data_IF_449863312557
#
_entry.id   IF_449863312557
#
_cell.length_a   1.000
_cell.length_b   1.000
_cell.length_c   1.000
_cell.angle_alpha   90.00
_cell.angle_beta   90.00
_cell.angle_gamma   90.00
#
_symmetry.space_group_name_H-M   'P 1'
#
loop_
_entity.id
_entity.type
_entity.pdbx_description
1 polymer ?
#
# COMPACT_ATOMS: atom_id res chain seq x y z
N UNK A 1 -14.64 21.46 1.43
CA UNK A 1 -13.61 22.43 1.30
C UNK A 1 -12.79 22.33 2.33
N UNK A 2 -11.32 22.59 1.70
CA UNK A 2 -10.29 22.56 2.67
C UNK A 2 -10.30 24.02 3.55
N UNK A 3 -10.00 23.75 4.39
CA UNK A 3 -10.00 25.28 5.73
C UNK A 3 -9.27 26.74 4.88
N UNK A 4 -8.21 25.98 4.76
CA UNK A 4 -7.51 27.48 4.09
C UNK A 4 -8.07 27.80 2.42
N UNK A 5 -8.86 27.31 2.13
CA UNK A 5 -9.84 27.52 0.80
C UNK A 5 -10.76 28.07 1.19
N UNK A 6 -11.35 27.92 1.66
CA UNK A 6 -13.16 28.31 2.77
C UNK A 6 -12.56 29.62 3.57
N UNK A 7 -11.49 30.04 4.25
CA UNK A 7 -10.50 31.40 4.75
C UNK A 7 -10.34 32.02 3.69
N UNK A 8 -9.71 31.88 2.51
CA UNK A 8 -9.15 32.82 1.28
C UNK A 8 -10.50 33.12 0.72
N UNK A 9 -11.80 32.63 0.09
CA UNK A 9 -13.08 32.68 -0.15
C UNK A 9 -13.69 33.67 0.48
N UNK A 10 -13.49 33.87 1.85
CA UNK A 10 -14.21 34.40 3.09
C UNK A 10 -13.52 35.96 2.88
N UNK A 11 -12.49 35.87 3.09
CA UNK A 11 -11.35 36.88 2.70
C UNK A 11 -11.40 37.65 1.62
N UNK A 12 -11.62 37.17 0.64
CA UNK A 12 -12.03 38.15 -0.39
C UNK A 12 -13.28 38.35 -0.81
N UNK A 13 -13.80 37.80 0.11
CA UNK A 13 -15.68 39.02 0.44
C UNK A 13 -16.48 37.68 -1.09
N UNK A 14 -16.08 36.91 -1.33
CA UNK A 14 -16.80 36.17 -2.54
C UNK A 14 -18.20 35.20 -2.00
N UNK A 15 -18.12 34.90 -0.31
CA UNK A 15 -19.42 34.70 -0.40
C UNK A 15 -20.35 35.24 0.99
N UNK A 16 -21.13 35.57 1.04
CA UNK A 16 -22.06 36.02 2.32
C UNK A 16 -22.28 34.73 3.15
N UNK A 17 -21.92 34.43 4.61
CA UNK A 17 -21.82 33.64 5.00
C UNK A 17 -23.87 33.36 5.55
N UNK A 18 -24.33 34.42 5.60
CA UNK A 18 -25.31 34.64 5.98
C UNK A 18 -26.70 33.99 4.69
N UNK A 19 -26.25 34.00 3.53
CA UNK A 19 -26.89 33.55 1.94
C UNK A 19 -27.07 32.31 2.29
N UNK A 20 -28.72 31.66 2.02
CA UNK A 20 -29.61 30.66 2.22
C UNK A 20 -29.18 29.70 1.33
N UNK A 21 -29.12 28.74 1.44
CA UNK A 21 -29.41 27.65 -0.19
C UNK A 21 -30.79 27.57 -0.08
N UNK A 22 -31.16 26.64 -1.30
CA UNK A 22 -32.26 25.86 -1.46
C UNK A 22 -33.08 25.56 -0.73
N UNK A 23 -32.86 25.16 0.74
CA UNK A 23 -33.32 23.80 1.75
C UNK A 23 -33.09 25.23 2.68
N UNK A 24 -32.92 26.34 2.69
CA UNK A 24 -32.64 27.27 3.70
C UNK A 24 -31.87 27.33 4.66
N UNK A 25 -30.69 26.60 4.16
CA UNK A 25 -29.57 26.36 5.17
C UNK A 25 -28.43 27.42 4.76
N UNK A 26 -28.10 28.19 6.09
CA UNK A 26 -26.45 28.75 5.53
C UNK A 26 -25.51 28.19 5.67
N UNK A 27 -24.09 28.24 4.88
CA UNK A 27 -23.13 27.72 4.88
C UNK A 27 -22.24 27.40 6.18
N UNK A 28 -22.99 28.01 7.16
CA UNK A 28 -22.42 27.65 8.68
C UNK A 28 -23.70 26.28 9.07
N UNK A 29 -24.59 26.01 9.20
CA UNK A 29 -25.19 24.86 9.03
C UNK A 29 -24.66 23.86 8.33
N UNK A 30 -24.48 24.26 7.19
CA UNK A 30 -24.15 22.96 6.40
C UNK A 30 -22.63 22.35 6.77
N UNK A 31 -21.56 23.35 7.16
CA UNK A 31 -20.39 23.10 8.21
C UNK A 31 -20.71 22.22 9.26
N UNK A 32 -21.78 23.05 10.42
CA UNK A 32 -21.45 22.00 11.58
C UNK A 32 -22.43 20.78 11.40
N UNK A 33 -23.51 21.00 10.63
CA UNK A 33 -23.97 19.41 10.26
C UNK A 33 -23.06 18.33 9.97
N UNK A 34 -21.33 18.57 8.80
CA UNK A 34 -20.91 17.53 8.24
C UNK A 34 -19.52 17.96 9.20
N UNK A 35 -19.62 18.49 10.45
CA UNK A 35 -18.73 18.09 11.62
C UNK A 35 -17.31 18.89 10.93
N UNK A 36 -17.69 20.03 10.14
CA UNK A 36 -16.57 20.70 9.91
C UNK A 36 -16.40 22.20 10.15
N UNK A 37 -16.28 22.04 12.00
CA UNK A 37 -16.74 22.74 13.10
C UNK A 37 -15.43 24.18 12.93
N UNK A 38 -14.21 24.11 12.63
CA UNK A 38 -13.05 24.96 12.42
C UNK A 38 -13.63 26.31 10.94
N UNK A 39 -14.28 25.58 10.00
CA UNK A 39 -15.02 25.99 8.73
C UNK A 39 -16.48 27.08 9.12
N UNK A 40 -17.37 26.02 10.47
CA UNK A 40 -18.10 26.88 11.57
C UNK A 40 -17.89 28.08 11.60
N UNK A 41 -16.60 27.90 12.92
CA UNK A 41 -16.55 29.16 13.68
C UNK A 41 -15.47 30.30 12.52
N UNK A 42 -14.84 30.10 11.71
CA UNK A 42 -14.53 30.92 10.57
C UNK A 42 -16.18 31.73 9.85
N UNK A 43 -16.91 31.21 9.67
CA UNK A 43 -18.54 31.73 9.12
C UNK A 43 -18.76 32.49 10.12
N UNK A 44 -18.74 32.42 11.07
CA UNK A 44 -19.36 32.89 12.49
C UNK A 44 -18.58 34.13 13.23
N UNK A 45 -17.35 34.37 12.25
CA UNK A 45 -16.78 35.54 12.56
C UNK A 45 -15.96 35.35 13.94
N UNK A 46 -15.68 33.73 14.56
CA UNK A 46 -14.71 34.03 15.71
C UNK A 46 -13.35 33.14 14.76
N UNK A 47 -12.39 33.52 15.81
CA UNK A 47 -11.19 33.07 15.47
C UNK A 47 -10.95 31.96 15.37
N UNK A 48 -10.71 31.19 14.98
CA UNK A 48 -10.40 29.35 14.53
C UNK A 48 -8.98 28.97 15.09
N UNK A 49 -8.33 30.17 15.88
CA UNK A 49 -6.83 29.81 16.56
C UNK A 49 -6.97 29.75 18.03
N UNK A 50 -7.96 30.64 18.65
CA UNK A 50 -8.12 30.51 20.34
C UNK A 50 -8.71 29.09 20.96
N UNK A 51 -8.76 29.44 22.07
CA UNK A 51 -8.74 28.12 22.89
C UNK A 51 -10.22 27.39 22.79
N UNK A 52 -11.13 28.26 22.44
CA UNK A 52 -12.72 28.03 21.87
C UNK A 52 -12.33 26.85 21.10
N UNK A 53 -11.21 26.68 19.88
CA UNK A 53 -11.14 25.60 19.26
C UNK A 53 -10.79 24.17 19.38
N UNK A 54 -10.48 24.46 21.07
CA UNK A 54 -9.92 22.69 21.65
C UNK A 54 -11.31 22.35 22.29
N UNK A 55 -12.51 23.24 22.48
CA UNK A 55 -13.88 23.13 22.81
C UNK A 55 -14.47 22.47 21.47
N UNK A 56 -14.18 22.74 20.28
CA UNK A 56 -14.88 22.77 19.14
C UNK A 56 -14.11 21.39 18.47
N UNK A 57 -12.80 21.66 18.35
CA UNK A 57 -12.35 19.94 18.59
C UNK A 57 -12.65 18.88 19.32
N UNK A 58 -13.03 18.98 20.50
CA UNK A 58 -13.67 18.11 21.28
C UNK A 58 -15.19 17.14 20.55
N UNK A 59 -15.55 17.96 19.54
CA UNK A 59 -17.02 17.04 18.62
C UNK A 59 -16.14 16.28 17.69
N UNK A 60 -15.10 16.56 16.55
CA UNK A 60 -14.65 15.79 15.80
C UNK A 60 -13.84 14.94 16.45
N UNK A 61 -13.64 13.64 15.67
CA UNK A 61 -12.80 12.12 16.10
C UNK A 61 -12.14 12.38 14.97
N UNK A 62 -11.09 11.61 15.13
CA UNK A 62 -9.48 11.75 14.49
C UNK A 62 -9.89 11.50 12.88
N UNK A 63 -11.07 10.86 12.80
CA UNK A 63 -11.05 10.53 11.33
C UNK A 63 -11.65 11.57 10.53
N UNK A 64 -12.65 12.21 11.15
CA UNK A 64 -13.33 13.78 10.52
C UNK A 64 -12.04 14.53 10.48
N UNK A 65 -11.36 14.62 11.63
CA UNK A 65 -9.74 15.75 11.18
C UNK A 65 -9.08 15.34 10.04
N UNK A 66 -8.94 13.83 9.79
CA UNK A 66 -8.39 13.47 8.84
C UNK A 66 -9.15 13.99 7.49
N UNK A 67 -10.46 13.57 7.66
CA UNK A 67 -10.91 13.92 6.32
C UNK A 67 -11.36 15.34 5.62
N UNK A 68 -11.28 16.19 6.82
CA UNK A 68 -11.08 17.47 6.44
C UNK A 68 -10.11 18.12 6.59
N UNK A 69 -8.81 17.39 6.62
CA UNK A 69 -7.59 17.58 6.42
C UNK A 69 -7.30 18.97 7.41
N UNK A 70 -7.96 18.99 8.90
CA UNK A 70 -7.81 20.42 10.00
C UNK A 70 -6.70 19.67 10.72
N UNK A 71 -5.34 20.18 10.62
CA UNK A 71 -4.52 19.61 11.00
C UNK A 71 -4.49 20.35 12.65
N UNK A 72 -4.82 21.24 12.55
CA UNK A 72 -5.14 21.63 14.33
C UNK A 72 -5.87 20.95 15.01
N UNK A 73 -7.49 20.60 14.28
CA UNK A 73 -8.20 20.07 14.62
C UNK A 73 -7.58 18.18 15.80
N UNK A 74 -6.90 17.72 14.41
CA UNK A 74 -5.90 16.65 14.47
C UNK A 74 -5.27 17.00 16.55
N UNK A 75 -4.04 17.85 15.57
CA UNK A 75 -3.45 18.05 16.86
C UNK A 75 -4.15 18.09 18.59
N UNK A 76 -4.86 19.16 18.28
CA UNK A 76 -5.96 19.29 19.52
C UNK A 76 -6.42 17.78 20.20
N UNK A 77 -6.88 16.98 19.03
CA UNK A 77 -8.02 15.65 19.42
C UNK A 77 -6.02 15.11 20.19
N UNK A 78 -5.25 14.65 19.64
CA UNK A 78 -4.08 14.05 20.05
C UNK A 78 -3.88 14.30 21.05
N UNK A 79 -3.31 15.72 21.63
CA UNK A 79 -3.36 15.95 22.61
C UNK A 79 -3.80 15.53 24.04
N UNK A 80 -5.14 15.27 23.79
CA UNK A 80 -6.33 14.67 24.59
C UNK A 80 -6.24 13.35 24.80
N UNK A 81 -5.19 13.02 24.26
CA UNK A 81 -4.94 11.23 24.57
C UNK A 81 -5.97 10.24 23.69
N UNK A 82 -6.29 10.58 22.69
CA UNK A 82 -7.50 9.92 22.11
C UNK A 82 -6.72 8.72 21.88
N UNK A 83 -7.45 7.28 21.62
CA UNK A 83 -6.78 6.07 21.31
C UNK A 83 -7.17 6.05 19.53
N UNK A 84 -5.88 5.65 19.50
CA UNK A 84 -5.36 5.66 18.02
C UNK A 84 -5.55 4.35 17.49
N UNK A 85 -5.36 2.88 18.37
CA UNK A 85 -5.55 1.74 17.81
C UNK A 85 -7.06 1.59 17.55
N UNK A 86 -7.54 1.91 16.83
CA UNK A 86 -8.99 2.05 16.35
C UNK A 86 -9.35 2.00 15.02
N UNK A 87 -10.80 1.73 14.72
CA UNK A 87 -11.02 1.42 13.22
C UNK A 87 -12.32 2.62 12.94
N UNK A 88 -11.79 3.02 11.67
CA UNK A 88 -13.58 4.24 10.83
C UNK A 88 -14.75 3.31 11.27
N UNK A 89 -15.27 3.35 11.64
CA UNK A 89 -17.00 2.94 12.16
C UNK A 89 -17.80 4.11 11.10
N UNK A 90 -17.45 5.14 10.67
CA UNK A 90 -19.06 6.08 10.08
C UNK A 90 -19.06 5.53 9.25
N UNK A 91 -19.94 5.45 8.39
CA UNK A 91 -20.43 5.67 7.33
C UNK A 91 -20.23 6.55 5.90
N UNK A 92 -20.55 7.55 6.77
CA UNK A 92 -19.99 9.03 5.81
C UNK A 92 -18.33 9.05 5.25
N UNK A 93 -17.72 8.67 6.24
CA UNK A 93 -16.55 8.19 5.71
C UNK A 93 -16.36 7.06 4.64
N UNK A 94 -16.33 7.24 3.85
CA UNK A 94 -16.57 5.36 3.48
C UNK A 94 -15.88 5.24 2.61
N UNK A 95 -14.72 6.71 2.54
CA UNK A 95 -13.20 5.96 1.96
C UNK A 95 -12.10 5.96 3.42
N UNK A 96 -12.67 5.65 4.40
CA UNK A 96 -11.96 5.76 5.51
C UNK A 96 -12.69 4.43 6.41
N UNK A 97 -13.83 3.96 6.34
CA UNK A 97 -14.61 2.96 6.83
C UNK A 97 -13.37 1.95 6.89
N UNK A 98 -13.61 0.71 8.09
CA UNK A 98 -12.38 -0.11 8.67
C UNK A 98 -11.03 0.40 8.81
N UNK A 99 -10.54 1.17 8.33
CA UNK A 99 -8.97 1.28 8.32
C UNK A 99 -9.29 2.15 9.79
N UNK A 100 -7.69 2.01 10.17
CA UNK A 100 -7.37 2.89 11.26
C UNK A 100 -6.40 4.43 11.02
N UNK A 101 -6.64 5.25 11.58
CA UNK A 101 -6.14 6.78 11.93
C UNK A 101 -4.54 7.07 10.66
N UNK A 102 -3.90 6.15 11.28
CA UNK A 102 -2.69 5.73 10.10
C UNK A 102 -2.89 5.72 8.89
N UNK A 103 -3.67 4.39 8.82
CA UNK A 103 -3.81 3.99 7.51
C UNK A 103 -4.99 4.86 6.63
N UNK A 104 -5.85 5.64 6.99
CA UNK A 104 -6.51 6.60 6.50
C UNK A 104 -5.52 7.99 6.11
N UNK A 105 -4.42 8.29 6.71
CA UNK A 105 -3.55 9.70 6.34
C UNK A 105 -2.46 8.86 5.29
N UNK A 106 -2.15 7.81 5.31
CA UNK A 106 -1.37 7.34 4.41
C UNK A 106 -2.46 6.94 2.93
N UNK A 107 -3.06 6.64 2.84
CA UNK A 107 -4.37 6.49 1.72
C UNK A 107 -4.21 7.60 1.19
N UNK A 108 -4.64 8.91 1.70
CA UNK A 108 -4.59 10.03 1.17
C UNK A 108 -3.38 10.94 1.04
N UNK A 109 -2.26 10.35 1.22
CA UNK A 109 -1.05 10.81 1.02
C UNK A 109 -0.81 12.40 1.60
N UNK A 110 -1.21 12.13 2.94
CA UNK A 110 -1.21 13.23 3.93
C UNK A 110 0.29 12.71 5.10
N UNK A 111 1.09 13.32 4.63
CA UNK A 111 2.71 12.52 5.45
C UNK A 111 2.77 13.51 6.29
N UNK A 112 2.26 14.63 6.59
CA UNK A 112 2.12 15.59 7.92
C UNK A 112 1.23 14.34 8.76
N UNK A 113 0.03 14.42 8.49
CA UNK A 113 -0.66 13.79 9.03
C UNK A 113 -0.47 12.49 9.80
N UNK A 114 0.47 11.25 8.88
CA UNK A 114 1.03 10.53 9.23
C UNK A 114 2.09 10.71 10.39
N UNK A 115 2.92 11.44 10.14
CA UNK A 115 3.46 11.32 11.22
C UNK A 115 3.46 11.95 12.63
N UNK A 116 2.75 12.88 12.13
CA UNK A 116 2.08 13.44 13.67
C UNK A 116 1.40 12.43 14.39
N UNK A 117 0.61 11.40 14.07
CA UNK A 117 -0.42 10.27 14.22
C UNK A 117 1.12 9.06 14.91
N UNK A 118 1.90 9.15 14.42
CA UNK A 118 3.15 8.12 14.12
C UNK A 118 3.90 8.59 15.76
N UNK A 119 4.13 9.74 15.54
CA UNK A 119 4.70 10.40 16.95
C UNK A 119 3.51 10.32 18.31
N UNK A 120 2.19 10.68 17.83
CA UNK A 120 1.66 10.76 18.89
C UNK A 120 1.19 9.62 19.23
N UNK A 121 1.99 8.15 19.04
CA UNK A 121 1.58 6.64 19.65
C UNK A 121 0.82 5.63 18.65
N UNK A 122 0.65 6.43 17.31
CA UNK A 122 -0.15 5.75 16.53
C UNK A 122 0.71 3.86 16.42
N UNK A 123 0.36 2.79 16.42
CA UNK A 123 1.07 1.83 16.41
C UNK A 123 0.66 1.30 14.86
N UNK A 124 2.14 1.18 14.36
CA UNK A 124 1.97 1.23 12.71
C UNK A 124 1.49 -0.29 12.10
N UNK A 125 1.97 -1.12 13.44
CA UNK A 125 1.57 -2.92 12.66
C UNK A 125 -0.19 -3.00 13.30
N UNK A 126 -0.36 -1.95 13.83
CA UNK A 126 -2.30 -1.86 14.37
C UNK A 126 -2.86 -2.10 12.95
N UNK A 127 -3.79 -3.40 12.97
CA UNK A 127 -4.60 -3.91 11.50
C UNK A 127 -5.66 -3.15 11.34
N UNK A 128 -6.48 -3.23 10.22
CA UNK A 128 -7.71 -2.68 9.94
C UNK A 128 -8.22 -3.64 9.89
N UNK A 129 -10.02 -3.21 9.62
CA UNK A 129 -10.84 -4.56 9.10
C UNK A 129 -10.58 -5.71 8.21
N UNK A 130 -10.07 -5.68 7.42
CA UNK A 130 -9.20 -6.20 6.17
C UNK A 130 -8.38 -6.84 6.86
N UNK A 131 -7.51 -6.58 8.04
CA UNK A 131 -6.56 -7.26 8.58
C UNK A 131 -5.05 -7.04 7.74
N UNK A 132 -4.90 -5.41 7.50
CA UNK A 132 -3.87 -4.93 6.89
C UNK A 132 -3.05 -4.34 7.82
N UNK A 133 -2.36 -3.84 7.95
CA UNK A 133 -1.29 -2.75 8.10
C UNK A 133 -1.61 -1.33 7.62
N UNK A 134 -1.11 -0.19 8.22
CA UNK A 134 -1.48 0.88 7.66
C UNK A 134 -0.39 0.79 6.21
N UNK A 135 0.65 0.37 6.16
CA UNK A 135 1.66 0.18 5.30
C UNK A 135 0.93 -1.15 4.17
N UNK A 136 0.39 -1.94 4.29
CA UNK A 136 -0.35 -2.83 3.17
C UNK A 136 -1.17 -1.65 2.57
N UNK A 137 -2.10 -1.05 3.51
CA UNK A 137 -3.38 0.11 2.69
C UNK A 137 -2.37 0.96 2.16
N UNK A 138 -1.32 1.71 2.03
CA UNK A 138 -0.73 2.33 1.27
C UNK A 138 0.14 2.01 0.24
N UNK A 139 0.53 0.65 0.04
CA UNK A 139 0.96 0.00 -1.25
C UNK A 139 0.14 -0.12 -2.07
N UNK A 140 -1.28 -0.47 -1.47
CA UNK A 140 -2.57 -0.52 -2.90
C UNK A 140 -2.87 0.91 -3.07
N UNK A 141 -2.77 1.90 -2.77
CA UNK A 141 -2.81 3.31 -3.44
C UNK A 141 -1.92 3.16 -4.97
N UNK A 142 -2.68 3.04 -6.14
CA UNK A 142 -1.80 3.51 -7.27
C UNK A 142 -2.03 4.99 -7.41
N UNK A 143 -0.71 5.57 -7.46
CA UNK A 143 -0.94 7.37 -8.08
C UNK A 143 0.48 6.75 -8.68
N UNK A 144 -0.03 6.93 -10.50
CA UNK A 144 0.46 7.12 -11.47
C UNK A 144 1.44 9.24 -11.32
N UNK A 145 2.31 9.12 -11.02
CA UNK A 145 3.48 10.15 -11.07
C UNK A 145 3.48 11.66 -10.88
N UNK A 146 2.99 11.35 -8.91
CA UNK A 146 3.24 12.45 -8.27
C UNK A 146 3.87 12.29 -6.84
N UNK A 147 4.27 10.93 -6.53
CA UNK A 147 4.91 10.62 -5.23
C UNK A 147 6.22 11.25 -5.35
N UNK A 148 6.70 11.88 -4.58
CA UNK A 148 7.65 12.70 -3.73
C UNK A 148 8.88 11.58 -3.11
N UNK A 149 9.90 11.06 -4.31
CA UNK A 149 10.58 9.45 -3.20
C UNK A 149 11.05 10.14 -1.78
N UNK A 150 11.44 11.20 -1.69
CA UNK A 150 11.91 12.00 -0.91
C UNK A 150 11.18 11.39 0.58
N UNK A 151 9.43 12.00 0.37
CA UNK A 151 8.61 11.97 1.21
C UNK A 151 8.23 10.73 1.65
N UNK A 152 8.11 9.44 0.33
CA UNK A 152 7.83 8.52 0.69
C UNK A 152 8.99 7.85 1.48
N UNK A 153 10.05 8.04 1.50
CA UNK A 153 11.30 7.75 2.21
C UNK A 153 11.62 8.26 3.43
N UNK A 154 11.07 9.37 3.58
CA UNK A 154 10.70 9.87 4.89
C UNK A 154 9.86 9.16 5.87
N UNK A 155 8.70 9.11 5.34
CA UNK A 155 7.64 8.14 5.94
C UNK A 155 8.25 6.86 6.05
N UNK A 156 8.62 5.96 5.42
CA UNK A 156 9.49 4.64 5.83
C UNK A 156 10.12 4.83 7.08
N UNK A 157 10.87 5.84 7.25
CA UNK A 157 11.74 6.23 7.88
C UNK A 157 11.13 6.46 9.44
N UNK A 158 10.08 7.07 9.70
CA UNK A 158 9.58 7.56 10.67
C UNK A 158 8.72 6.30 11.49
N UNK A 159 8.26 5.13 10.42
CA UNK A 159 7.64 4.46 10.37
C UNK A 159 8.35 2.56 11.19
N UNK A 160 10.00 2.94 10.78
CA UNK A 160 10.84 2.33 11.85
C UNK A 160 10.95 3.00 12.91
N UNK A 161 11.20 3.78 13.52
CA UNK A 161 11.55 4.97 14.22
C UNK A 161 10.20 4.37 15.11
N UNK A 162 9.05 4.77 14.61
CA UNK A 162 8.17 4.47 15.59
C UNK A 162 7.34 2.94 15.81
N UNK A 163 8.96 1.78 15.53
CA UNK A 163 8.61 0.49 16.44
C UNK A 163 7.70 -0.16 15.43
N UNK A 164 7.55 -0.29 13.63
CA UNK A 164 7.14 -0.42 13.24
C UNK A 164 8.07 -2.08 12.81
N UNK A 165 7.39 -3.42 12.70
CA UNK A 165 8.25 -4.67 12.61
C UNK A 165 7.64 -4.91 11.02
N UNK A 166 8.62 -4.58 10.19
CA UNK A 166 8.43 -5.06 8.60
C UNK A 166 8.28 -6.37 8.03
N UNK A 167 8.72 -7.06 9.44
CA UNK A 167 8.80 -8.79 9.32
C UNK A 167 7.42 -9.63 9.90
N UNK A 168 6.43 -8.54 10.64
CA UNK A 168 5.25 -9.00 10.95
C UNK A 168 4.19 -9.35 9.81
N UNK A 169 3.40 -10.34 9.52
CA UNK A 169 2.58 -10.40 8.75
C UNK A 169 1.42 -8.95 8.36
N UNK A 170 2.06 -8.62 7.65
CA UNK A 170 1.11 -7.31 7.62
C UNK A 170 -0.30 -7.60 6.52
N UNK A 171 -0.54 -8.66 5.93
CA UNK A 171 -2.29 -8.83 5.74
C UNK A 171 -2.36 -10.09 5.92
N UNK A 172 -4.26 -10.65 6.06
CA UNK A 172 -4.33 -11.95 6.33
C UNK A 172 -3.94 -13.05 5.60
N UNK A 173 -2.94 -13.04 4.23
CA UNK A 173 -2.58 -14.00 3.80
C UNK A 173 -1.10 -14.17 4.28
N UNK A 174 -0.30 -13.62 5.59
CA UNK A 174 0.70 -13.85 6.08
C UNK A 174 1.85 -13.02 5.14
N UNK A 175 1.70 -12.57 4.40
CA UNK A 175 2.65 -11.51 3.64
C UNK A 175 3.59 -10.54 4.59
N UNK A 176 4.87 -10.48 4.49
CA UNK A 176 5.75 -9.56 5.16
C UNK A 176 5.17 -8.41 4.54
N UNK A 177 5.91 -7.49 5.12
CA UNK A 177 6.13 -5.96 4.89
C UNK A 177 6.68 -6.07 2.91
N UNK A 178 7.69 -6.20 3.06
CA UNK A 178 8.81 -6.95 1.66
C UNK A 178 8.26 -7.75 0.80
N UNK A 179 7.28 -8.76 1.07
CA UNK A 179 6.64 -9.40 0.39
C UNK A 179 5.55 -8.69 0.04
N UNK A 180 4.83 -8.15 0.36
CA UNK A 180 3.72 -6.97 -0.18
C UNK A 180 4.43 -5.79 -1.38
N UNK A 181 5.53 -5.59 -0.68
CA UNK A 181 6.02 -4.53 -1.78
C UNK A 181 6.82 -5.30 -3.04
N UNK A 182 7.30 -6.36 -2.92
CA UNK A 182 7.42 -7.23 -4.12
C UNK A 182 6.18 -7.29 -5.12
N UNK A 183 5.07 -7.35 -4.44
CA UNK A 183 3.70 -8.09 -5.17
C UNK A 183 3.47 -6.52 -6.08
N UNK A 184 3.67 -5.70 -5.60
CA UNK A 184 3.48 -4.11 -5.86
C UNK A 184 4.60 -3.34 -6.63
N UNK A 185 5.35 -4.18 -6.89
CA UNK A 185 6.82 -3.76 -7.85
C UNK A 185 6.56 -3.15 -8.91
N UNK A 186 7.24 -2.04 -9.35
CA UNK A 186 7.10 -1.87 -10.72
C UNK A 186 5.74 -0.76 -10.62
N UNK A 187 5.10 -0.10 -9.44
CA UNK A 187 5.16 1.42 -9.07
C UNK A 187 5.81 1.86 -8.31
N UNK A 188 6.29 2.65 -8.97
CA UNK A 188 7.64 3.54 -7.97
C UNK A 188 7.82 3.27 -6.22
N UNK A 189 6.16 3.33 -5.31
CA UNK A 189 6.17 3.45 -3.93
C UNK A 189 6.61 1.85 -3.63
N UNK A 190 6.34 0.95 -4.45
CA UNK A 190 6.75 -0.40 -3.88
C UNK A 190 8.51 -0.97 -4.40
N UNK A 191 8.79 -0.02 -5.74
CA UNK A 191 10.25 -0.27 -6.05
C UNK A 191 10.85 0.01 -5.09
N UNK A 192 10.59 1.59 -4.30
CA UNK A 192 11.53 2.28 -2.84
C UNK A 192 11.49 1.57 -1.91
N UNK A 193 10.01 0.99 -1.48
CA UNK A 193 10.59 -0.26 -0.51
C UNK A 193 11.05 -1.35 -0.30
N UNK A 194 10.50 -1.66 -1.51
CA UNK A 194 11.71 -3.15 -1.55
C UNK A 194 12.89 -2.58 -1.32
N UNK A 195 13.54 -1.74 -1.83
CA UNK A 195 15.00 -1.43 -1.76
C UNK A 195 15.11 -0.61 -0.21
N UNK A 196 14.79 -0.35 0.03
CA UNK A 196 14.07 0.08 1.68
C UNK A 196 14.35 -0.69 2.57
N UNK A 197 13.45 -1.34 2.51
CA UNK A 197 13.41 -3.10 3.46
C UNK A 197 14.27 -3.82 3.44
N UNK A 198 15.00 -3.99 2.64
CA UNK A 198 16.19 -4.90 2.01
C UNK A 198 17.55 -4.19 2.41
N UNK A 199 17.40 -2.86 2.56
CA UNK A 199 18.85 -2.72 3.00
C UNK A 199 18.89 -1.94 3.84
N UNK A 200 17.39 -1.93 5.10
CA UNK A 200 17.08 -2.24 6.77
C UNK A 200 17.40 -3.36 7.14
N UNK A 201 17.64 -4.60 6.21
CA UNK A 201 17.78 -6.33 6.97
C UNK A 201 16.29 -6.92 6.51
N UNK A 202 15.61 -6.11 5.94
CA UNK A 202 14.15 -7.21 5.56
C UNK A 202 14.46 -8.56 5.20
N UNK A 203 13.89 -9.72 5.90
CA UNK A 203 14.68 -11.30 5.32
C UNK A 203 13.31 -11.50 4.22
N UNK A 204 14.52 -11.66 3.29
CA UNK A 204 14.46 -12.12 1.52
C UNK A 204 13.78 -13.40 1.57
N UNK A 205 14.10 -14.27 2.47
CA UNK A 205 13.61 -15.65 2.30
C UNK A 205 11.48 -16.11 3.25
N UNK A 206 11.70 -14.95 4.03
CA UNK A 206 10.21 -14.99 5.10
C UNK A 206 9.12 -15.51 4.32
N UNK A 207 8.34 -16.25 4.23
CA UNK A 207 7.74 -17.06 3.21
C UNK A 207 5.91 -16.67 4.31
N UNK A 208 5.15 -15.98 2.89
CA UNK A 208 3.57 -16.12 3.66
C UNK A 208 2.67 -17.79 3.96
N UNK A 209 1.86 -17.50 4.38
CA UNK A 209 0.92 -18.92 4.54
C UNK A 209 0.88 -19.99 3.54
N UNK A 210 1.49 -19.59 2.06
CA UNK A 210 0.99 -20.37 1.01
C UNK A 210 2.69 -20.55 0.89
N UNK A 211 3.58 -20.44 1.52
CA UNK A 211 4.76 -20.96 1.39
C UNK A 211 5.83 -20.10 0.42
N UNK A 212 4.91 -18.85 0.09
CA UNK A 212 5.87 -17.88 -0.78
C UNK A 212 6.89 -17.14 -0.43
N UNK A 213 7.88 -16.86 -0.99
CA UNK A 213 8.62 -15.96 -0.99
C UNK A 213 8.46 -14.55 -1.25
N UNK A 214 9.30 -13.55 -1.06
CA UNK A 214 9.23 -12.63 -1.72
C UNK A 214 9.32 -12.18 -3.19
N UNK A 215 10.65 -13.01 -3.35
CA UNK A 215 10.90 -13.25 -5.05
C UNK A 215 9.98 -13.57 -6.14
N UNK A 216 8.81 -14.71 -5.23
CA UNK A 216 7.70 -15.90 -5.52
C UNK A 216 6.48 -14.39 -5.65
N UNK A 217 6.68 -13.59 -4.92
CA UNK A 217 5.49 -12.62 -4.94
C UNK A 217 5.94 -11.52 -5.89
N UNK A 218 6.56 -11.38 -6.49
CA UNK A 218 7.52 -10.26 -7.57
C UNK A 218 6.60 -10.62 -9.24
N UNK A 219 6.43 -12.25 -9.16
CA UNK A 219 5.84 -12.88 -10.20
C UNK A 219 4.19 -12.82 -10.03
N UNK A 220 4.21 -13.74 -8.88
CA UNK A 220 3.22 -14.24 -8.95
C UNK A 220 1.80 -13.35 -8.11
N UNK A 221 1.65 -11.95 -7.83
CA UNK A 221 1.44 -11.34 -6.50
C UNK A 221 -0.32 -10.78 -7.15
N UNK A 222 -0.87 -10.24 -8.68
CA UNK A 222 -1.53 -9.44 -9.33
C UNK A 222 -2.89 -10.13 -9.13
N UNK A 223 -3.18 -11.54 -9.25
CA UNK A 223 -4.06 -12.17 -9.32
C UNK A 223 -4.80 -12.98 -8.49
N UNK A 224 -4.47 -12.82 -7.00
CA UNK A 224 -4.48 -13.74 -6.12
C UNK A 224 -6.20 -13.19 -5.50
N UNK A 225 -7.33 -13.87 -5.78
CA UNK A 225 -8.52 -13.63 -4.49
C UNK A 225 -8.30 -14.85 -3.63
N UNK A 226 -7.52 -15.44 -3.65
CA UNK A 226 -7.36 -16.51 -2.54
C UNK A 226 -7.78 -17.54 -3.04
N UNK A 227 -8.28 -18.10 -4.00
CA UNK A 227 -9.07 -19.65 -4.55
C UNK A 227 -8.24 -19.91 -5.47
N UNK A 228 -7.50 -19.38 -6.36
CA UNK A 228 -7.22 -19.70 -7.95
C UNK A 228 -5.25 -19.72 -7.70
N UNK A 229 -4.79 -21.25 -8.21
CA UNK A 229 -3.37 -21.30 -8.28
C UNK A 229 -3.14 -20.23 -9.32
N UNK A 230 -1.97 -19.37 -9.16
CA UNK A 230 -1.30 -18.51 -10.49
C UNK A 230 -0.92 -19.11 -11.57
N UNK A 231 -1.30 -20.06 -11.67
CA UNK A 231 -1.14 -21.10 -13.10
C UNK A 231 -2.76 -21.57 -13.32
N UNK A 232 -3.52 -21.45 -12.83
CA UNK A 232 -5.14 -21.17 -13.35
C UNK A 232 -4.74 -20.34 -14.78
N UNK A 233 -4.88 -20.84 -16.07
CA UNK A 233 -5.19 -20.44 -17.22
C UNK A 233 -6.28 -19.42 -17.01
N UNK A 234 -6.30 -18.19 -16.61
CA UNK A 234 -7.17 -17.31 -16.70
C UNK A 234 -7.74 -16.78 -18.20
N UNK A 235 -8.84 -17.06 -18.99
CA UNK A 235 -8.83 -16.54 -19.92
C UNK A 235 -8.63 -15.18 -20.41
N UNK A 236 -7.95 -14.98 -21.95
CA UNK A 236 -7.43 -13.98 -22.62
C UNK A 236 -8.64 -12.90 -22.42
N UNK A 237 -9.99 -12.48 -21.88
CA UNK A 237 -10.87 -11.73 -21.66
C UNK A 237 -10.92 -10.97 -20.57
N UNK A 238 -9.71 -10.93 -19.70
CA UNK A 238 -9.78 -10.40 -18.10
C UNK A 238 -9.25 -8.75 -18.73
N UNK A 239 -10.24 -8.00 -18.67
CA UNK A 239 -9.36 -6.83 -18.59
C UNK A 239 -8.53 -6.09 -18.15
N UNK A 240 -7.98 -6.64 -17.59
CA UNK A 240 -6.60 -6.21 -16.66
C UNK A 240 -5.67 -7.13 -17.10
N UNK A 241 -5.34 -7.37 -18.35
CA UNK A 241 -3.91 -8.32 -18.61
C UNK A 241 -2.61 -8.50 -17.75
N UNK A 242 -2.50 -9.83 -17.34
CA UNK A 242 -1.21 -9.81 -16.27
C UNK A 242 0.02 -9.01 -17.09
N UNK A 243 0.46 -8.46 -15.31
CA UNK A 243 1.73 -7.57 -15.62
C UNK A 243 2.68 -8.04 -16.07
N UNK A 244 3.07 -7.21 -17.97
CA UNK A 244 4.48 -7.43 -18.25
C UNK A 244 5.19 -7.58 -16.78
N UNK A 245 6.64 -8.23 -16.94
CA UNK A 245 7.62 -8.41 -16.25
C UNK A 245 7.90 -7.00 -17.09
N UNK A 246 8.94 -6.21 -16.39
CA UNK A 246 9.14 -4.66 -16.66
C UNK A 246 10.76 -4.63 -16.36
N UNK A 247 11.51 -4.20 -17.35
CA UNK A 247 13.00 -3.82 -16.85
C UNK A 247 12.82 -3.73 -15.01
N UNK A 248 12.32 -3.13 -14.69
CA UNK A 248 12.08 -2.32 -13.39
C UNK A 248 11.88 -3.79 -12.09
N UNK A 249 11.19 -4.77 -12.62
CA UNK A 249 10.63 -5.95 -12.23
C UNK A 249 12.28 -6.73 -12.55
N UNK A 250 13.04 -6.62 -13.11
CA UNK A 250 14.47 -7.63 -13.50
C UNK A 250 15.41 -6.83 -11.73
N UNK A 251 15.42 -5.31 -12.46
CA UNK A 251 16.26 -4.67 -10.85
C UNK A 251 15.63 -5.02 -9.64
N UNK A 252 14.69 -4.84 -9.27
CA UNK A 252 13.83 -5.70 -8.24
C UNK A 252 14.75 -7.19 -7.68
N UNK A 253 14.16 -8.04 -8.85
CA UNK A 253 14.65 -9.10 -8.55
C UNK A 253 16.35 -9.40 -8.23
N UNK A 254 17.16 -8.84 -9.06
CA UNK A 254 18.42 -8.21 -8.85
C UNK A 254 19.15 -7.81 -7.15
N UNK A 255 18.16 -7.05 -6.83
CA UNK A 255 18.15 -6.60 -5.34
C UNK A 255 18.02 -7.80 -4.70
N UNK A 256 16.81 -8.83 -4.69
CA UNK A 256 16.41 -9.96 -3.91
C UNK A 256 17.56 -11.17 -3.63
N UNK A 257 18.15 -10.88 -4.88
CA UNK A 257 19.18 -12.18 -5.14
C UNK A 257 20.79 -11.40 -4.62
N UNK A 258 20.75 -10.77 -4.88
CA UNK A 258 21.80 -9.90 -4.14
C UNK A 258 22.05 -9.82 -2.65
N UNK A 259 20.95 -9.72 -2.08
CA UNK A 259 20.17 -10.11 -0.97
C UNK A 259 20.38 -11.48 0.01
N UNK A 260 20.40 -12.51 -1.27
CA UNK A 260 20.27 -13.63 -1.10
C UNK A 260 19.09 -14.56 -0.85
N UNK A 261 18.41 -14.22 -2.21
CA UNK A 261 17.09 -14.84 -1.95
C UNK A 261 17.04 -16.55 -2.49
N UNK A 262 16.16 -17.27 -1.59
CA UNK A 262 16.82 -18.82 -2.37
C UNK A 262 15.82 -18.89 -3.43
N UNK A 263 16.65 -19.42 -4.53
CA UNK A 263 15.94 -19.51 -5.72
C UNK A 263 15.72 -20.62 -6.03
N UNK A 264 15.72 -21.49 -4.89
CA UNK A 264 15.03 -23.33 -4.77
C UNK A 264 14.02 -23.56 -3.94
N UNK A 265 13.80 -22.56 -3.01
CA UNK A 265 12.23 -22.40 -2.00
C UNK A 265 10.93 -23.07 -3.48
N UNK A 266 10.61 -23.53 -2.06
CA UNK A 266 9.19 -24.01 -2.90
C UNK A 266 8.20 -23.91 -1.85
N UNK A 267 7.28 -23.09 -2.73
CA UNK A 267 5.91 -23.06 -2.12
C UNK A 267 5.31 -24.02 -1.76
N UNK A 268 3.61 -24.47 -1.19
CA UNK A 268 3.07 -25.54 -0.58
C UNK A 268 2.84 -26.30 -1.83
N UNK A 269 2.74 -25.86 -2.90
CA UNK A 269 2.25 -26.22 -4.58
C UNK A 269 3.28 -27.03 -5.17
N UNK A 270 4.50 -26.84 -4.47
CA UNK A 270 5.79 -27.41 -5.42
C UNK A 270 6.71 -26.30 -5.93
N UNK A 271 6.09 -25.06 -6.18
CA UNK A 271 6.81 -24.05 -7.55
C UNK A 271 7.87 -23.76 -6.62
N UNK A 272 8.55 -23.40 -7.78
CA UNK A 272 9.74 -22.43 -6.94
C UNK A 272 9.60 -21.33 -7.83
N UNK A 273 10.94 -20.44 -8.07
CA UNK A 273 10.87 -19.11 -8.40
C UNK A 273 10.72 -19.00 -10.07
N UNK A 274 11.35 -20.27 -10.76
CA UNK A 274 11.46 -21.03 -12.22
C UNK A 274 9.80 -20.67 -12.43
N UNK A 275 8.84 -21.47 -11.90
CA UNK A 275 7.59 -21.79 -12.09
C UNK A 275 6.72 -20.59 -12.08
N UNK A 276 7.30 -19.74 -11.01
CA UNK A 276 6.52 -18.17 -11.30
C UNK A 276 6.93 -17.62 -12.10
N UNK A 277 8.03 -17.48 -12.73
CA UNK A 277 8.69 -16.30 -13.84
C UNK A 277 8.00 -17.00 -14.96
N UNK A 278 7.96 -18.34 -15.11
CA UNK A 278 7.62 -18.91 -16.43
C UNK A 278 5.79 -19.22 -16.67
N UNK A 279 5.35 -18.71 -15.27
CA UNK A 279 3.76 -18.82 -14.91
C UNK A 279 3.09 -17.33 -15.46
N UNK A 280 4.41 -16.20 -15.73
CA UNK A 280 3.83 -14.62 -15.58
C UNK A 280 3.75 -14.37 -16.83
N UNK A 281 3.86 -12.89 -17.48
CA UNK A 281 3.37 -12.45 -19.08
C UNK A 281 5.06 -12.79 -19.64
N UNK A 282 4.69 -13.41 -20.36
CA UNK A 282 5.88 -13.50 -21.93
C UNK A 282 6.97 -12.47 -21.49
N UNK A 283 6.75 -11.20 -21.29
CA UNK A 283 8.14 -10.30 -21.97
C UNK A 283 8.62 -9.87 -20.64
N UNK A 284 9.88 -10.33 -20.25
CA UNK A 284 10.88 -9.91 -19.54
C UNK A 284 10.95 -11.07 -18.82
N UNK A 285 10.78 -12.89 -18.63
CA UNK A 285 10.83 -13.80 -18.30
C UNK A 285 12.02 -14.49 -18.53
N UNK A 286 12.55 -14.49 -19.89
CA UNK A 286 13.84 -14.60 -20.33
C UNK A 286 14.76 -14.04 -19.66
N UNK A 287 14.70 -12.44 -18.95
CA UNK A 287 15.24 -11.75 -18.71
C UNK A 287 15.71 -12.46 -17.32
N UNK A 288 14.42 -12.53 -16.61
CA UNK A 288 14.44 -13.52 -15.57
C UNK A 288 15.06 -14.18 -14.84
N UNK A 289 15.14 -15.48 -16.06
CA UNK A 289 15.68 -16.50 -15.74
C UNK A 289 16.76 -16.30 -16.05
N UNK A 290 17.52 -15.61 -16.78
CA UNK A 290 19.05 -15.21 -17.03
C UNK A 290 19.65 -14.72 -15.91
N UNK A 291 18.74 -13.85 -15.16
CA UNK A 291 19.26 -13.42 -13.84
C UNK A 291 19.69 -14.43 -12.84
N UNK A 292 18.47 -15.28 -12.51
CA UNK A 292 17.95 -16.53 -11.83
C UNK A 292 19.46 -17.42 -11.76
N UNK A 293 19.74 -17.60 -13.07
CA UNK A 293 20.86 -18.57 -13.51
C UNK A 293 22.34 -18.11 -13.37
N UNK A 294 22.06 -16.30 -13.07
CA UNK A 294 23.55 -15.66 -13.51
C UNK A 294 24.29 -15.97 -12.04
N UNK A 295 23.11 -15.45 -10.85
CA UNK A 295 23.31 -15.65 -9.11
C UNK A 295 23.48 -16.76 -9.00
N UNK A 296 22.67 -18.37 -9.54
CA UNK A 296 23.23 -19.39 -8.65
C UNK A 296 22.73 -20.32 -9.83
N UNK A 297 21.97 -21.69 -8.83
CA UNK A 297 21.65 -22.70 -9.78
C UNK A 297 20.88 -23.34 -9.51
N UNK A 298 19.83 -22.63 -10.53
CA UNK A 298 18.32 -22.97 -9.77
C UNK A 298 18.33 -24.53 -10.32
N UNK A 299 17.37 -25.62 -9.85
CA UNK A 299 16.79 -26.66 -10.39
C UNK A 299 15.73 -26.20 -11.43
N UNK A 300 16.47 -26.22 -12.79
CA UNK A 300 15.77 -26.41 -13.58
C UNK A 300 14.63 -27.69 -14.00
N UNK A 301 15.13 -28.47 -13.39
CA UNK A 301 14.36 -29.98 -13.97
C UNK A 301 13.28 -30.20 -12.18
N UNK A 302 13.36 -29.35 -11.40
CA UNK A 302 12.26 -28.97 -10.39
C UNK A 302 10.66 -29.06 -10.71
N UNK A 303 10.18 -30.24 -10.20
CA UNK A 303 8.70 -30.28 -10.65
C UNK A 303 7.65 -29.69 -9.70
N UNK A 304 6.76 -29.38 -9.67
CA UNK A 304 5.63 -28.68 -8.81
C UNK A 304 4.88 -30.33 -8.29
N UNK A 305 3.49 -29.68 -7.84
CA UNK A 305 2.91 -30.81 -7.43
C UNK A 305 2.07 -31.33 -8.15
N UNK A 306 1.95 -30.62 -9.46
CA UNK A 306 0.90 -31.40 -10.32
C UNK A 306 2.11 -32.00 -11.79
N UNK A 307 3.14 -32.11 -11.29
CA UNK A 307 4.36 -33.19 -11.79
C UNK A 307 4.90 -32.16 -12.83
N UNK A 308 5.02 -30.48 -12.83
CA UNK A 308 5.11 -30.14 -13.85
C UNK A 308 6.32 -28.93 -13.88
N UNK A 309 7.14 -29.05 -15.01
CA UNK A 309 8.50 -27.82 -14.91
C UNK A 309 8.64 -26.36 -14.95
N UNK A 310 9.17 -25.85 -14.65
CA UNK A 310 9.46 -24.29 -15.47
C UNK A 310 9.10 -24.66 -17.32
N UNK A 311 9.72 -25.35 -17.84
CA UNK A 311 9.72 -25.37 -19.43
C UNK A 311 8.25 -25.87 -19.75
N UNK A 312 7.65 -27.23 -18.79
CA UNK A 312 6.34 -27.62 -19.34
C UNK A 312 4.86 -26.10 -18.98
N UNK A 313 5.47 -25.29 -18.16
CA UNK A 313 4.58 -23.66 -17.78
C UNK A 313 4.26 -22.52 -19.07
N UNK A 314 5.94 -23.18 -19.51
CA UNK A 314 6.21 -22.10 -20.26
C UNK A 314 6.01 -22.32 -21.67
N UNK A 315 5.91 -23.74 -21.80
CA UNK A 315 5.30 -24.14 -22.96
C UNK A 315 3.71 -24.42 -23.11
N UNK A 316 3.38 -24.39 -22.13
CA UNK A 316 1.92 -24.17 -21.87
C UNK A 316 1.08 -22.66 -22.64
N UNK A 317 2.12 -21.88 -21.70
CA UNK A 317 2.01 -20.30 -22.04
C UNK A 317 2.13 -20.21 -23.60
N UNK A 318 2.70 -21.09 -24.50
CA UNK A 318 3.35 -20.89 -25.63
C UNK A 318 4.15 -19.54 -26.18
N UNK A 319 5.19 -19.84 -24.52
CA UNK A 319 6.30 -18.95 -24.67
C UNK A 319 7.20 -19.39 -25.14
N UNK A 320 7.23 -19.18 -26.72
CA UNK A 320 8.62 -19.74 -27.58
C UNK A 320 9.78 -19.27 -27.28
N UNK A 321 9.89 -17.97 -26.36
CA UNK A 321 11.62 -17.74 -26.78
C UNK A 321 11.93 -18.36 -25.00
N UNK A 322 10.90 -18.63 -24.01
CA UNK A 322 11.30 -18.87 -22.76
C UNK A 322 11.51 -20.15 -22.78
N UNK A 323 10.88 -21.12 -23.80
CA UNK A 323 10.59 -22.34 -24.27
C UNK A 323 12.40 -22.66 -24.52
N UNK A 324 12.56 -21.80 -25.70
CA UNK A 324 14.12 -22.32 -26.45
C UNK A 324 15.27 -21.78 -25.22
N UNK A 325 14.89 -21.10 -24.65
CA UNK A 325 16.12 -20.37 -23.53
C UNK A 325 16.28 -21.57 -22.80
N UNK A 326 15.13 -22.25 -22.02
CA UNK A 326 15.16 -23.49 -20.52
C UNK A 326 15.73 -24.77 -21.12
N UNK A 327 15.45 -25.03 -22.70
CA UNK A 327 16.10 -26.00 -22.99
C UNK A 327 17.42 -25.99 -23.38
N UNK A 328 18.20 -25.11 -22.68
CA UNK A 328 19.73 -24.91 -23.21
C UNK A 328 20.70 -25.32 -21.32
N UNK A 329 19.51 -25.29 -20.65
CA UNK A 329 19.91 -25.78 -19.25
C UNK A 329 19.20 -27.13 -18.74
N UNK A 330 18.66 -27.51 -19.52
CA UNK A 330 17.69 -28.76 -19.33
C UNK A 330 18.87 -30.56 -19.58
#
# INVERSE_FOLDING_TARGET
LCFSTAKRILENGQIDPEDKNNIGKTAFDIAMEEGARRIGALLSGQDPETDELSALAGGLNVFQALWYKDMAALDAILRSGVELQTICEDEKLHDFKGKSPLACALSWDNAEAAEILLRSGADPDFRDSEERTAFAVWLKKRKQGSEKKEECLHLLRCLMQCGWHPENPADKEGNTSLSLACREAGYELGNWAVRYLVENGADVNAVNLQGQTPAMNLYGGRFWDGNIPCFAVLPRSYPYGGRCCTEEDADILEVLLEAGADINAKDKWGNTLLHYIAGSSQRGAKEAVGLVMDFGKPDVNAVNNEGKTALDIATEKNDESLVKFLLKYD
#
